data_IF_461189926682
#
_entry.id   IF_461189926682
#
_cell.length_a   1.000
_cell.length_b   1.000
_cell.length_c   1.000
_cell.angle_alpha   90.00
_cell.angle_beta   90.00
_cell.angle_gamma   90.00
#
_symmetry.space_group_name_H-M   'P 1'
#
loop_
_entity.id
_entity.type
_entity.pdbx_description
1 polymer ?
#
# COMPACT_ATOMS: atom_id res chain seq x y z
N UNK A 1 16.91 -9.52 -13.25
CA UNK A 1 15.33 -8.97 -13.39
C UNK A 1 15.66 -7.41 -12.77
N UNK A 2 15.24 -6.45 -13.57
CA UNK A 2 15.51 -5.21 -13.63
C UNK A 2 14.05 -4.22 -13.03
N UNK A 3 14.44 -3.24 -11.93
CA UNK A 3 13.30 -2.58 -11.62
C UNK A 3 13.31 -1.15 -12.38
N UNK A 4 12.04 -0.57 -12.46
CA UNK A 4 11.41 0.69 -12.67
C UNK A 4 10.71 1.53 -11.53
N UNK A 5 11.50 2.33 -11.27
CA UNK A 5 10.72 3.33 -10.02
C UNK A 5 10.54 5.01 -10.75
N UNK A 6 9.01 4.95 -10.64
CA UNK A 6 8.36 5.69 -11.76
C UNK A 6 8.27 7.15 -10.53
N UNK A 7 8.25 8.07 -10.57
CA UNK A 7 8.36 8.90 -9.75
C UNK A 7 9.75 9.02 -9.20
N UNK A 8 10.94 8.41 -9.38
CA UNK A 8 11.97 8.29 -8.36
C UNK A 8 12.63 9.52 -7.57
N UNK A 9 12.76 10.92 -7.91
CA UNK A 9 13.07 11.83 -7.08
C UNK A 9 11.94 12.41 -5.91
N UNK A 10 10.81 12.08 -6.15
CA UNK A 10 9.64 12.47 -4.93
C UNK A 10 10.28 11.88 -3.16
N UNK A 11 9.48 11.94 -1.92
CA UNK A 11 10.22 11.37 -1.49
C UNK A 11 9.76 9.85 -0.54
N UNK A 12 8.96 9.26 -1.70
CA UNK A 12 8.77 7.85 -1.93
C UNK A 12 9.62 7.01 -2.13
N UNK A 13 9.33 8.00 -3.96
CA UNK A 13 10.19 6.98 -4.82
C UNK A 13 11.98 6.87 -4.17
N UNK A 14 12.36 8.14 -3.93
CA UNK A 14 13.80 7.99 -3.65
C UNK A 14 14.10 7.72 -2.51
N UNK A 15 12.89 7.02 -1.44
CA UNK A 15 13.63 6.37 -0.02
C UNK A 15 13.18 4.84 -1.10
N UNK A 16 12.50 4.56 -1.97
CA UNK A 16 12.68 2.81 -2.46
C UNK A 16 13.80 3.13 -3.49
N UNK A 17 14.49 3.89 -4.16
CA UNK A 17 15.37 3.36 -4.97
C UNK A 17 16.71 3.34 -3.67
N UNK A 18 16.98 4.32 -2.63
CA UNK A 18 17.73 4.25 -1.85
C UNK A 18 18.33 2.83 -1.01
N UNK A 19 16.33 2.43 -0.29
CA UNK A 19 16.41 1.31 -0.17
C UNK A 19 16.86 0.02 -1.06
N UNK A 20 16.48 -0.12 -2.07
CA UNK A 20 16.30 -1.66 -3.05
C UNK A 20 17.92 -1.44 -3.01
N UNK A 21 19.05 -0.37 -3.38
CA UNK A 21 20.86 -0.73 -3.42
C UNK A 21 21.18 -0.63 -2.19
N UNK A 22 20.92 0.23 -1.57
CA UNK A 22 21.28 -0.42 0.11
C UNK A 22 20.88 -1.86 0.94
N UNK A 23 19.90 -2.13 0.65
CA UNK A 23 19.61 -3.45 1.03
C UNK A 23 20.02 -4.48 -0.18
N UNK A 24 20.48 -4.44 -1.41
CA UNK A 24 20.80 -5.38 -2.56
C UNK A 24 19.99 -6.13 -3.04
N UNK A 25 19.09 -5.52 -3.06
CA UNK A 25 17.81 -6.27 -3.76
C UNK A 25 18.23 -6.88 -5.20
N UNK A 26 18.97 -5.83 -5.67
CA UNK A 26 19.08 -5.81 -7.13
C UNK A 26 20.32 -6.18 -7.15
N UNK A 27 21.20 -7.42 -7.90
CA UNK A 27 22.36 -7.55 -8.73
C UNK A 27 22.86 -6.84 -8.84
N UNK A 28 24.16 -6.57 -8.91
CA UNK A 28 25.15 -5.80 -9.93
C UNK A 28 24.88 -5.76 -11.14
N UNK A 29 24.86 -7.19 -11.71
CA UNK A 29 24.33 -7.48 -13.21
C UNK A 29 22.50 -6.81 -13.37
N UNK A 30 21.82 -6.40 -12.43
CA UNK A 30 20.32 -5.71 -13.29
C UNK A 30 20.13 -4.41 -13.10
N UNK A 31 19.08 -3.94 -13.84
CA UNK A 31 19.24 -2.64 -13.49
C UNK A 31 17.61 -2.00 -12.95
N UNK A 32 18.06 -0.81 -12.16
CA UNK A 32 17.31 0.37 -11.36
C UNK A 32 17.30 1.47 -12.32
N UNK A 33 16.06 1.69 -13.08
CA UNK A 33 15.04 2.88 -13.91
C UNK A 33 15.06 3.75 -13.20
N UNK A 34 15.86 4.33 -13.28
CA UNK A 34 15.41 6.47 -12.61
C UNK A 34 13.72 6.89 -13.40
N UNK A 35 12.89 7.06 -12.69
CA UNK A 35 11.82 7.53 -13.85
C UNK A 35 11.35 8.98 -13.26
N UNK A 36 11.78 9.87 -13.79
CA UNK A 36 11.32 11.48 -13.44
C UNK A 36 10.32 12.03 -14.72
N UNK A 37 9.98 13.09 -14.58
CA UNK A 37 9.07 13.82 -15.87
C UNK A 37 10.28 14.78 -16.30
N UNK A 38 9.71 14.56 -17.88
CA UNK A 38 10.37 15.38 -19.05
C UNK A 38 10.24 16.96 -18.63
N UNK A 39 11.58 17.72 -18.89
CA UNK A 39 11.52 19.07 -18.37
C UNK A 39 11.80 19.55 -16.64
N UNK A 40 12.26 20.83 -16.69
CA UNK A 40 12.10 21.22 -15.01
C UNK A 40 12.82 20.92 -14.20
N UNK A 41 12.51 21.05 -12.87
CA UNK A 41 13.28 20.30 -11.82
C UNK A 41 13.15 18.68 -11.51
N UNK A 42 12.50 18.01 -12.21
CA UNK A 42 11.87 16.29 -11.99
C UNK A 42 13.28 16.15 -12.97
N UNK A 43 13.43 15.94 -14.18
CA UNK A 43 14.66 15.92 -15.34
C UNK A 43 15.88 15.92 -14.42
N UNK A 44 16.43 17.54 -13.96
CA UNK A 44 17.46 17.72 -12.99
C UNK A 44 17.70 16.74 -12.10
N UNK A 45 16.62 16.87 -11.02
CA UNK A 45 16.73 15.85 -9.56
C UNK A 45 17.25 14.42 -10.24
N UNK A 46 16.59 14.12 -11.29
CA UNK A 46 16.35 12.43 -11.37
C UNK A 46 17.64 11.77 -12.34
N UNK A 47 18.42 12.99 -12.58
CA UNK A 47 20.11 12.87 -12.99
C UNK A 47 20.82 13.07 -12.01
N UNK A 48 20.50 14.32 -10.38
CA UNK A 48 21.56 14.16 -9.86
C UNK A 48 20.93 12.92 -8.73
N UNK A 49 20.02 12.31 -8.44
CA UNK A 49 19.91 11.30 -8.04
C UNK A 49 20.65 10.00 -8.51
N UNK A 50 20.85 10.02 -9.22
CA UNK A 50 21.25 8.67 -10.04
C UNK A 50 23.05 9.01 -9.62
N UNK A 51 23.39 10.05 -10.18
CA UNK A 51 24.73 10.33 -9.58
C UNK A 51 25.19 10.23 -7.92
N UNK A 52 24.06 10.59 -7.05
CA UNK A 52 24.33 10.30 -5.77
C UNK A 52 24.25 8.80 -5.50
N UNK A 53 23.19 8.21 -5.91
CA UNK A 53 23.57 6.36 -5.78
C UNK A 53 24.39 6.05 -5.80
N UNK A 54 24.86 6.33 -7.39
CA UNK A 54 26.26 5.39 -7.92
C UNK A 54 27.50 5.93 -6.54
N UNK A 55 27.90 7.19 -6.51
CA UNK A 55 28.98 7.15 -5.42
C UNK A 55 28.57 7.32 -4.41
N UNK A 56 27.26 7.39 -3.74
CA UNK A 56 27.12 6.49 -2.38
C UNK A 56 27.08 4.83 -2.36
N UNK A 57 27.55 4.09 -3.19
CA UNK A 57 26.83 2.39 -3.48
C UNK A 57 27.78 2.34 -4.60
N UNK A 58 28.87 2.53 -4.86
CA UNK A 58 30.00 2.13 -5.99
C UNK A 58 29.81 0.64 -6.03
N UNK A 59 30.45 0.37 -4.79
CA UNK A 59 30.78 -1.20 -5.02
C UNK A 59 29.79 -2.53 -4.74
N UNK A 60 28.42 -1.80 -5.34
CA UNK A 60 27.67 -3.22 -5.31
C UNK A 60 26.11 -2.22 -5.80
N UNK A 61 25.89 -1.38 -6.42
CA UNK A 61 25.14 -0.51 -7.06
C UNK A 61 24.49 -1.20 -8.49
N UNK A 62 23.20 -1.85 -9.07
CA UNK A 62 22.53 -2.30 -9.96
C UNK A 62 23.38 -0.98 -11.22
N UNK A 63 23.07 -1.66 -12.18
CA UNK A 63 23.13 -0.66 -13.62
C UNK A 63 21.78 0.39 -13.29
N UNK A 64 22.11 1.45 -12.90
CA UNK A 64 21.38 2.98 -12.96
C UNK A 64 21.10 3.83 -13.92
N UNK A 65 19.77 3.52 -14.92
CA UNK A 65 19.34 4.75 -15.91
C UNK A 65 18.82 5.21 -15.52
N UNK A 66 17.74 6.48 -16.26
CA UNK A 66 17.15 7.77 -16.36
C UNK A 66 15.82 7.67 -17.29
N UNK A 67 14.70 7.19 -17.55
CA UNK A 67 13.85 7.43 -17.97
C UNK A 67 13.06 8.64 -17.92
N UNK A 68 12.46 9.75 -18.82
CA UNK A 68 12.01 11.03 -18.70
C UNK A 68 10.37 10.77 -19.41
N UNK A 69 10.06 10.04 -20.18
CA UNK A 69 9.09 9.59 -20.81
C UNK A 69 8.56 8.27 -20.26
N UNK A 70 7.32 7.94 -20.29
CA UNK A 70 6.58 6.79 -20.15
C UNK A 70 6.83 5.37 -21.08
N UNK A 71 6.85 6.13 -22.62
CA UNK A 71 7.09 5.37 -23.40
C UNK A 71 8.74 3.98 -23.23
N UNK A 72 9.82 5.35 -22.25
CA UNK A 72 10.83 4.91 -22.38
C UNK A 72 10.96 4.03 -20.85
N UNK A 73 10.05 3.55 -20.38
CA UNK A 73 9.87 2.98 -18.89
C UNK A 73 10.14 0.84 -19.81
N UNK A 74 10.97 0.35 -19.14
CA UNK A 74 11.31 -1.05 -19.06
C UNK A 74 11.68 -1.71 -18.06
N UNK A 75 11.02 -2.32 -17.49
CA UNK A 75 11.65 -3.13 -16.06
C UNK A 75 10.47 -4.55 -16.42
N UNK A 76 10.97 -5.77 -15.40
CA UNK A 76 10.70 -6.54 -14.87
C UNK A 76 9.13 -6.42 -13.40
N UNK A 77 9.91 -5.59 -12.84
CA UNK A 77 8.78 -5.17 -11.72
C UNK A 77 9.13 -3.84 -11.95
N UNK A 78 7.94 -2.83 -11.93
CA UNK A 78 7.40 -1.38 -12.34
C UNK A 78 6.64 -1.01 -10.42
N UNK A 79 7.63 -0.03 -9.75
CA UNK A 79 6.76 0.74 -8.96
C UNK A 79 6.53 1.98 -9.41
N UNK A 80 5.01 2.12 -8.95
CA UNK A 80 4.50 3.32 -8.85
C UNK A 80 4.17 4.02 -7.91
N UNK A 81 5.40 5.14 -7.70
CA UNK A 81 5.48 6.57 -6.62
C UNK A 81 5.34 7.83 -7.42
N UNK A 82 4.89 7.65 -8.89
CA UNK A 82 4.33 9.18 -9.95
C UNK A 82 3.27 9.43 -9.48
N UNK A 83 2.88 10.75 -8.53
CA UNK A 83 1.84 11.20 -8.74
C UNK A 83 2.05 12.54 -7.95
N UNK A 84 0.80 13.14 -7.50
CA UNK A 84 0.28 14.59 -6.89
C UNK A 84 0.53 13.58 -5.56
N UNK A 85 0.79 14.32 -4.37
CA UNK A 85 0.59 13.86 -3.43
C UNK A 85 0.11 15.12 -2.42
N UNK A 86 -1.17 15.07 -1.20
CA UNK A 86 -1.35 15.88 -0.53
C UNK A 86 -0.54 16.23 0.41
N UNK A 87 -0.19 17.55 0.28
CA UNK A 87 0.78 18.57 1.64
C UNK A 87 0.68 17.99 2.98
N UNK A 88 1.45 17.11 3.76
CA UNK A 88 1.06 17.60 5.16
C UNK A 88 0.96 18.59 5.67
N UNK A 89 -0.63 18.70 6.04
CA UNK A 89 -0.48 20.16 7.10
C UNK A 89 -1.76 20.00 8.30
N UNK A 90 -1.37 20.42 8.75
CA UNK A 90 -2.75 19.97 10.38
C UNK A 90 -3.69 21.33 9.71
N UNK A 91 -4.94 20.87 9.82
CA UNK A 91 -5.99 21.39 9.51
C UNK A 91 -6.17 21.60 7.61
N UNK A 92 -5.86 21.27 7.15
CA UNK A 92 -5.51 21.20 5.77
C UNK A 92 -6.70 20.58 4.86
N UNK A 93 -8.00 20.62 4.79
CA UNK A 93 -8.78 19.44 3.62
C UNK A 93 -8.04 19.60 2.74
N UNK A 94 -7.29 18.27 1.88
CA UNK A 94 -6.96 18.44 0.72
C UNK A 94 -8.29 18.20 0.01
N UNK A 95 -8.38 18.78 -1.10
CA UNK A 95 -9.66 18.08 -2.53
C UNK A 95 -8.89 17.20 -3.03
N UNK A 96 -9.82 15.80 -2.25
CA UNK A 96 -9.60 14.70 -2.22
C UNK A 96 -9.66 14.28 -3.88
N UNK A 97 -10.91 14.76 -4.40
CA UNK A 97 -11.38 14.86 -6.08
C UNK A 97 -10.17 15.58 -7.34
N UNK A 98 -9.77 16.45 -6.91
CA UNK A 98 -9.04 17.04 -7.19
C UNK A 98 -7.79 16.52 -7.10
N UNK A 99 -7.20 15.72 -6.37
CA UNK A 99 -6.21 14.81 -6.27
C UNK A 99 -6.63 13.89 -7.19
N UNK A 100 -7.49 12.58 -6.81
CA UNK A 100 -8.02 11.90 -7.64
C UNK A 100 -7.64 12.13 -9.23
N UNK A 101 -7.99 13.35 -9.38
CA UNK A 101 -8.24 13.79 -10.85
C UNK A 101 -6.89 13.93 -12.06
N UNK A 102 -5.78 14.47 -10.84
CA UNK A 102 -4.19 15.02 -11.03
C UNK A 102 -3.76 13.34 -11.39
N UNK A 103 -3.97 12.18 -10.69
CA UNK A 103 -3.38 10.96 -10.31
C UNK A 103 -3.98 10.36 -11.45
N UNK A 104 -5.37 10.38 -11.71
CA UNK A 104 -5.81 9.59 -12.71
C UNK A 104 -5.05 9.96 -14.08
N UNK A 105 -5.06 10.88 -14.19
CA UNK A 105 -3.94 11.20 -15.74
C UNK A 105 -2.86 10.81 -15.40
N UNK A 106 -1.86 10.65 -14.69
CA UNK A 106 -0.71 10.39 -14.31
C UNK A 106 -0.41 8.64 -14.84
N UNK A 107 -1.63 7.75 -13.67
CA UNK A 107 -1.60 6.52 -13.91
C UNK A 107 -2.16 6.34 -15.57
N UNK A 108 -3.06 6.62 -15.78
CA UNK A 108 -3.89 6.73 -17.15
C UNK A 108 -2.65 6.94 -18.53
N UNK A 109 -1.68 7.39 -18.17
CA UNK A 109 -0.61 7.92 -19.12
C UNK A 109 0.04 6.92 -19.22
N UNK A 110 0.80 6.39 -18.01
CA UNK A 110 1.88 5.19 -17.57
C UNK A 110 1.01 4.07 -18.22
N UNK A 111 -0.03 3.84 -17.75
CA UNK A 111 -0.73 2.42 -18.14
C UNK A 111 -0.98 2.15 -19.32
N UNK A 112 -0.93 3.32 -20.32
CA UNK A 112 -1.28 2.70 -21.87
C UNK A 112 0.08 2.86 -21.93
N UNK A 113 1.17 3.35 -21.97
CA UNK A 113 2.58 3.63 -22.29
C UNK A 113 3.23 2.38 -22.27
N UNK A 114 3.20 1.48 -20.91
CA UNK A 114 3.04 0.18 -20.72
C UNK A 114 2.60 -1.00 -21.38
N UNK A 115 1.18 -0.29 -21.87
CA UNK A 115 0.26 -1.35 -22.37
C UNK A 115 0.93 -2.01 -24.02
N UNK A 116 1.62 -0.68 -24.56
CA UNK A 116 2.25 -0.31 -25.83
C UNK A 116 3.88 -0.79 -25.85
N UNK A 117 4.25 -0.49 -24.90
CA UNK A 117 5.82 -0.38 -25.06
C UNK A 117 6.59 -1.53 -23.66
N UNK A 118 5.43 -2.12 -23.02
CA UNK A 118 6.12 -3.10 -21.53
C UNK A 118 6.45 -4.08 -22.81
N UNK A 119 6.56 -4.89 -21.51
CA UNK A 119 7.54 -6.42 -21.68
C UNK A 119 6.17 -7.18 -22.21
N UNK A 120 4.89 -7.18 -21.77
CA UNK A 120 3.83 -7.91 -21.82
C UNK A 120 3.71 -9.01 -20.21
N UNK A 121 5.05 -8.57 -19.63
CA UNK A 121 4.90 -9.99 -18.72
C UNK A 121 5.35 -8.45 -17.19
N UNK A 122 5.55 -7.46 -17.20
CA UNK A 122 6.37 -6.40 -15.88
C UNK A 122 5.08 -6.82 -14.64
N UNK A 123 5.42 -6.54 -13.92
CA UNK A 123 4.53 -7.13 -12.22
C UNK A 123 4.45 -5.61 -12.04
N UNK A 124 3.13 -4.56 -11.68
CA UNK A 124 3.34 -3.72 -11.52
C UNK A 124 3.11 -2.95 -9.87
N UNK A 125 3.57 -2.49 -9.15
CA UNK A 125 3.85 -2.25 -7.79
C UNK A 125 3.17 -0.49 -7.82
N UNK A 126 1.90 -0.52 -7.04
CA UNK A 126 1.07 0.66 -6.84
C UNK A 126 1.43 1.02 -5.79
N UNK A 127 1.80 2.37 -5.77
CA UNK A 127 2.14 3.11 -4.32
C UNK A 127 2.00 4.33 -3.95
N UNK A 128 1.42 5.40 -5.21
CA UNK A 128 1.14 6.48 -5.22
C UNK A 128 -0.63 6.46 -4.63
N UNK A 129 -0.92 7.48 -4.03
CA UNK A 129 -2.73 7.78 -3.70
C UNK A 129 -3.71 8.34 -4.83
N UNK A 130 -5.15 8.07 -4.62
CA UNK A 130 -5.43 7.30 -4.07
C UNK A 130 -4.86 5.21 -4.88
N UNK A 131 -4.66 4.52 -3.63
CA UNK A 131 -3.69 3.42 -4.66
C UNK A 131 -4.81 2.25 -5.03
N UNK A 132 -6.27 2.39 -4.88
CA UNK A 132 -7.35 1.63 -5.29
C UNK A 132 -7.26 2.25 -6.48
N UNK A 133 -7.07 3.69 -7.15
CA UNK A 133 -7.53 4.30 -8.70
C UNK A 133 -6.87 3.80 -9.12
N UNK A 134 -5.08 3.72 -8.86
CA UNK A 134 -4.03 3.04 -9.05
C UNK A 134 -4.24 1.96 -9.95
N UNK A 135 -4.67 1.50 -9.16
CA UNK A 135 -4.67 -0.47 -9.42
C UNK A 135 -6.06 -0.60 -10.30
N UNK A 136 -7.04 0.00 -9.68
CA UNK A 136 -7.91 -0.31 -10.75
C UNK A 136 -7.64 0.36 -12.52
N UNK A 137 -7.00 1.61 -12.60
CA UNK A 137 -6.42 1.98 -14.26
C UNK A 137 -5.32 1.06 -14.87
N UNK A 138 -4.52 0.88 -13.60
CA UNK A 138 -3.48 -0.04 -14.24
C UNK A 138 -3.85 -1.58 -14.83
N UNK A 139 -4.45 -2.12 -13.41
CA UNK A 139 -4.95 -3.66 -13.86
C UNK A 139 -5.92 -3.48 -15.35
N UNK A 140 -6.61 -2.73 -15.46
CA UNK A 140 -7.69 -2.59 -16.81
C UNK A 140 -7.13 -2.80 -17.97
N UNK A 141 -5.39 -1.82 -17.54
CA UNK A 141 -4.67 -2.07 -19.15
C UNK A 141 -3.87 -2.82 -18.82
N UNK A 142 -3.26 -3.61 -17.87
CA UNK A 142 -2.23 -4.45 -18.01
C UNK A 142 -2.14 -5.77 -17.89
N UNK A 143 -3.62 -6.17 -17.44
CA UNK A 143 -4.50 -7.16 -16.48
C UNK A 143 -4.16 -7.42 -15.02
N UNK A 144 -5.43 -7.96 -14.64
CA UNK A 144 -5.24 -8.11 -13.38
C UNK A 144 -3.96 -8.58 -12.43
N UNK A 145 -3.39 -10.11 -12.80
CA UNK A 145 -2.62 -10.32 -11.99
C UNK A 145 -1.42 -9.94 -11.87
N UNK A 146 -1.27 -9.16 -12.79
CA UNK A 146 0.07 -8.15 -13.07
C UNK A 146 0.04 -6.86 -12.06
N UNK A 147 -1.13 -6.60 -11.60
CA UNK A 147 -0.70 -5.36 -10.41
C UNK A 147 -1.10 -5.15 -9.68
N UNK A 148 -0.31 -4.69 -8.51
CA UNK A 148 -0.81 -4.90 -6.87
C UNK A 148 -0.87 -3.74 -6.32
N UNK A 149 -1.40 -3.17 -5.70
CA UNK A 149 -1.61 -2.09 -4.13
C UNK A 149 -0.53 -2.37 -3.72
N UNK A 150 0.52 -1.54 -2.76
CA UNK A 150 0.83 -1.86 -1.72
C UNK A 150 0.79 -1.48 -0.34
N UNK A 151 -0.73 -0.44 -0.18
CA UNK A 151 -1.04 0.05 0.71
C UNK A 151 -2.02 -0.86 2.13
N UNK A 152 -2.62 -2.43 1.64
CA UNK A 152 -2.90 -3.27 2.60
C UNK A 152 -1.93 -4.03 3.31
N UNK A 153 -0.62 -4.27 2.24
CA UNK A 153 0.76 -4.90 2.98
C UNK A 153 1.30 -3.74 4.40
N UNK A 154 1.57 -2.54 3.84
CA UNK A 154 1.95 -1.24 5.02
C UNK A 154 0.92 -1.50 6.04
N UNK A 155 -0.42 -1.29 5.84
CA UNK A 155 -1.50 -1.74 6.79
C UNK A 155 -1.34 -2.56 7.79
N UNK A 156 -1.05 -4.43 6.80
CA UNK A 156 -0.49 -5.36 7.78
C UNK A 156 0.12 -5.05 8.52
N UNK A 157 1.57 -4.56 8.01
CA UNK A 157 2.76 -4.46 8.95
C UNK A 157 2.41 -3.67 9.94
N UNK A 158 1.70 -2.77 10.03
CA UNK A 158 1.34 -1.85 11.13
C UNK A 158 0.14 -2.48 12.52
N UNK A 159 -0.92 -3.00 11.87
CA UNK A 159 -1.38 -3.69 12.42
C UNK A 159 -0.66 -4.99 13.17
N UNK A 160 0.02 -6.33 12.78
CA UNK A 160 0.80 -6.55 13.10
C UNK A 160 1.85 -6.03 14.30
N UNK A 161 2.52 -5.12 13.94
CA UNK A 161 3.24 -4.05 14.79
C UNK A 161 2.66 -3.67 16.18
N UNK A 162 1.31 -3.17 15.92
CA UNK A 162 0.40 -2.64 17.40
C UNK A 162 0.10 -3.80 17.79
N UNK A 163 -0.25 -4.87 17.64
CA UNK A 163 -0.13 -6.22 18.55
C UNK A 163 1.45 -6.62 18.76
N UNK A 164 2.04 -6.65 18.30
CA UNK A 164 3.28 -7.23 19.01
C UNK A 164 3.44 -6.15 20.15
N UNK A 165 3.46 -4.90 19.90
CA UNK A 165 3.98 -3.54 21.26
C UNK A 165 3.16 -4.06 22.10
N UNK A 166 1.43 -4.32 22.13
CA UNK A 166 0.76 -4.78 23.23
C UNK A 166 1.13 -6.28 23.83
N UNK A 167 1.70 -7.13 23.33
CA UNK A 167 1.74 -8.06 23.99
C UNK A 167 3.57 -8.52 24.24
N UNK A 168 4.18 -7.11 24.30
CA UNK A 168 5.69 -7.06 24.41
C UNK A 168 6.03 -8.23 23.66
N UNK A 169 6.11 -8.48 22.35
CA UNK A 169 6.33 -8.99 21.14
C UNK A 169 7.25 -8.13 20.03
N UNK A 170 8.01 -9.24 19.47
CA UNK A 170 8.42 -8.39 17.75
C UNK A 170 7.32 -8.87 17.07
N UNK A 171 7.56 -7.90 15.92
CA UNK A 171 6.47 -7.91 14.51
C UNK A 171 6.67 -9.62 13.98
N UNK A 172 7.66 -10.17 13.98
CA UNK A 172 8.18 -10.89 13.23
C UNK A 172 7.29 -12.47 13.73
N UNK A 173 7.02 -12.54 15.21
CA UNK A 173 6.15 -13.06 15.89
C UNK A 173 4.55 -13.10 15.92
N UNK A 174 4.16 -12.38 15.15
CA UNK A 174 2.96 -12.24 15.18
C UNK A 174 2.44 -12.21 13.71
N UNK A 175 1.38 -13.12 13.23
CA UNK A 175 0.60 -13.14 11.62
C UNK A 175 -0.55 -12.68 11.92
N UNK A 176 -1.29 -12.48 10.84
CA UNK A 176 -2.20 -11.85 10.49
C UNK A 176 -2.55 -10.99 9.22
N UNK A 177 -3.56 -9.89 8.61
CA UNK A 177 -3.64 -9.32 7.75
C UNK A 177 -4.50 -8.13 8.26
N UNK A 178 -4.97 -7.56 7.26
CA UNK A 178 -5.33 -6.14 7.18
C UNK A 178 -5.79 -5.91 5.47
N UNK A 179 -7.05 -5.90 5.31
CA UNK A 179 -8.19 -6.24 4.16
C UNK A 179 -8.48 -4.62 3.86
N UNK A 180 -9.55 -4.29 3.03
CA UNK A 180 -10.46 -3.33 2.31
C UNK A 180 -9.55 -1.86 1.84
N UNK A 181 -9.80 -0.78 2.21
CA UNK A 181 -9.11 0.33 1.90
C UNK A 181 -7.93 0.84 2.46
N UNK A 182 -7.08 0.69 1.76
CA UNK A 182 -5.80 2.09 2.18
C UNK A 182 -6.37 3.21 3.16
N UNK A 183 -5.80 2.81 4.26
CA UNK A 183 -6.69 4.14 5.35
C UNK A 183 -8.01 4.23 6.12
N UNK A 184 -8.75 4.98 5.72
CA UNK A 184 -9.68 4.97 6.64
C UNK A 184 -10.60 3.92 6.88
N UNK A 185 -11.01 3.26 5.32
CA UNK A 185 -11.69 2.05 5.17
C UNK A 185 -10.80 0.83 5.70
N UNK A 186 -9.91 0.38 6.09
CA UNK A 186 -8.75 -0.42 6.40
C UNK A 186 -10.06 -1.36 7.31
N UNK A 187 -9.44 -3.24 6.87
CA UNK A 187 -10.28 -3.89 7.48
C UNK A 187 -9.49 -4.64 8.28
N UNK A 188 -9.39 -4.77 9.95
CA UNK A 188 -8.14 -5.74 10.48
C UNK A 188 -8.97 -6.85 10.51
N UNK A 189 -8.24 -7.97 10.19
CA UNK A 189 -8.38 -9.61 10.16
C UNK A 189 -8.27 -10.31 11.15
N UNK A 190 -8.90 -10.27 12.71
CA UNK A 190 -8.75 -10.67 14.03
C UNK A 190 -8.87 -11.74 13.46
N UNK A 191 -9.57 -12.66 12.54
CA UNK A 191 -9.73 -14.08 12.35
C UNK A 191 -8.29 -14.55 12.03
N UNK A 192 -7.57 -14.03 11.08
CA UNK A 192 -6.16 -14.35 10.21
C UNK A 192 -5.17 -14.35 11.91
N UNK A 193 -5.29 -13.88 12.91
CA UNK A 193 -4.29 -13.37 13.62
C UNK A 193 -3.48 -14.75 14.14
N UNK A 194 -2.55 -14.43 14.26
CA UNK A 194 -1.88 -15.66 14.98
C UNK A 194 -0.71 -15.37 15.64
N UNK A 195 0.10 -15.90 16.36
CA UNK A 195 0.90 -15.37 18.03
C UNK A 195 1.95 -16.26 17.87
N UNK A 196 2.76 -16.69 17.52
CA UNK A 196 4.24 -17.42 17.87
C UNK A 196 4.48 -18.00 18.94
N UNK A 197 3.84 -19.42 19.27
CA UNK A 197 3.94 -20.19 20.81
C UNK A 197 2.65 -20.24 21.17
N UNK A 198 1.68 -19.38 20.89
CA UNK A 198 0.14 -19.76 21.26
C UNK A 198 -0.54 -20.97 20.83
N UNK A 199 -0.83 -21.81 21.31
CA UNK A 199 -2.21 -22.44 21.00
C UNK A 199 -3.35 -21.96 20.45
N UNK A 200 -4.30 -22.38 19.65
CA UNK A 200 -5.55 -21.96 19.69
C UNK A 200 -6.45 -21.25 20.56
N UNK A 201 -6.57 -21.86 21.88
CA UNK A 201 -7.49 -21.70 23.11
C UNK A 201 -6.55 -19.91 23.65
N UNK A 202 -5.38 -20.12 23.85
CA UNK A 202 -4.29 -18.79 24.40
C UNK A 202 -4.76 -17.89 23.74
N UNK A 203 -4.63 -18.22 22.10
CA UNK A 203 -4.14 -17.00 20.93
C UNK A 203 -6.09 -16.17 21.27
N UNK A 204 -7.02 -17.13 21.59
CA UNK A 204 -8.63 -16.80 21.21
C UNK A 204 -8.49 -15.65 22.63
N UNK A 205 -8.13 -16.28 23.47
CA UNK A 205 -7.85 -15.04 24.99
C UNK A 205 -7.21 -13.90 25.02
N UNK A 206 -6.11 -14.23 23.93
CA UNK A 206 -5.11 -12.96 23.74
C UNK A 206 -5.93 -11.81 23.22
N UNK A 207 -6.87 -12.11 21.74
CA UNK A 207 -7.31 -11.35 20.76
C UNK A 207 -8.42 -11.08 21.46
N UNK A 208 -9.55 -11.52 22.35
CA UNK A 208 -10.25 -11.19 22.76
C UNK A 208 -9.99 -10.29 24.18
N UNK A 209 -8.93 -10.27 25.05
CA UNK A 209 -8.13 -9.26 25.63
C UNK A 209 -8.31 -7.93 24.92
N UNK A 210 -7.09 -8.05 23.62
CA UNK A 210 -6.55 -7.12 22.67
C UNK A 210 -7.58 -6.20 22.00
N UNK A 211 -8.81 -6.90 21.68
CA UNK A 211 -10.16 -6.72 21.29
C UNK A 211 -11.04 -5.19 22.15
N UNK A 212 -10.81 -6.06 23.65
CA UNK A 212 -11.89 -5.19 24.57
C UNK A 212 -12.90 -5.40 24.30
N UNK A 213 -13.80 -6.91 24.40
CA UNK A 213 -15.25 -6.83 23.84
C UNK A 213 -15.45 -5.97 22.56
N UNK A 214 -14.47 -5.28 21.82
CA UNK A 214 -15.45 -4.61 20.01
C UNK A 214 -15.17 -5.63 19.25
N UNK A 215 -16.52 -4.97 18.92
CA UNK A 215 -16.51 -5.65 17.07
C UNK A 215 -16.20 -4.48 15.95
N UNK A 216 -16.25 -5.55 14.71
CA UNK A 216 -15.46 -4.26 13.63
C UNK A 216 -16.98 -3.45 13.06
N UNK A 217 -18.28 -3.77 13.85
CA UNK A 217 -19.41 -2.75 13.40
C UNK A 217 -19.42 -1.35 13.69
N UNK A 218 -19.14 -0.75 14.83
CA UNK A 218 -18.46 0.44 15.06
C UNK A 218 -17.63 1.11 14.36
N UNK A 219 -16.40 0.56 13.65
CA UNK A 219 -15.11 1.08 13.82
C UNK A 219 -14.79 2.07 12.80
N UNK A 220 -15.29 2.54 11.81
CA UNK A 220 -15.57 3.50 11.22
C UNK A 220 -15.93 4.85 11.92
N UNK A 221 -16.76 4.69 13.09
CA UNK A 221 -17.23 5.63 13.70
C UNK A 221 -15.99 5.70 14.95
N UNK A 222 -15.73 4.71 15.28
CA UNK A 222 -14.46 4.63 16.32
C UNK A 222 -13.55 5.46 15.50
N UNK A 223 -13.09 5.29 14.85
CA UNK A 223 -11.84 6.41 13.81
C UNK A 223 -11.99 7.29 13.86
N UNK A 224 -13.51 8.05 13.18
CA UNK A 224 -13.95 9.00 13.54
C UNK A 224 -13.92 10.11 14.52
N UNK A 225 -14.09 9.45 15.47
CA UNK A 225 -14.17 10.24 17.22
C UNK A 225 -12.48 10.07 17.19
N UNK A 226 -12.10 9.29 17.02
CA UNK A 226 -10.49 9.11 17.55
C UNK A 226 -9.99 10.27 16.61
N UNK A 227 -10.35 10.38 15.53
CA UNK A 227 -9.33 11.65 14.51
C UNK A 227 -9.50 12.64 15.14
N UNK A 228 -11.28 12.68 15.45
CA UNK A 228 -11.50 14.44 16.06
C UNK A 228 -10.81 14.84 16.90
N UNK A 229 -10.70 13.64 18.46
CA UNK A 229 -10.01 13.79 19.80
C UNK A 229 -8.45 14.37 19.51
N UNK A 230 -7.97 13.84 18.33
CA UNK A 230 -6.44 13.79 18.07
C UNK A 230 -6.15 14.81 17.55
N UNK A 231 -7.28 15.92 16.63
CA UNK A 231 -7.13 16.85 16.02
C UNK A 231 -7.27 17.95 17.37
N UNK A 232 -8.30 17.87 18.24
CA UNK A 232 -8.11 18.26 19.28
C UNK A 232 -6.86 18.69 20.15
N UNK A 233 -6.05 17.40 20.21
CA UNK A 233 -5.54 17.62 21.22
C UNK A 233 -3.72 18.15 20.20
N UNK A 234 -3.92 17.50 19.03
CA UNK A 234 -2.89 17.61 19.00
C UNK A 234 -2.62 19.45 18.07
N UNK A 235 -3.80 20.09 18.15
CA UNK A 235 -3.64 21.51 18.33
C UNK A 235 -3.19 22.15 19.33
N UNK A 236 -2.69 21.63 20.26
CA UNK A 236 -2.28 22.37 21.57
C UNK A 236 -0.78 21.46 21.97
N UNK A 237 -0.94 20.66 21.90
CA UNK A 237 0.24 19.26 22.27
C UNK A 237 0.25 17.93 21.04
N UNK A 238 1.00 17.75 20.43
CA UNK A 238 1.26 17.16 19.05
C UNK A 238 1.73 15.76 20.03
N UNK A 239 2.65 15.66 20.87
CA UNK A 239 3.22 14.50 21.97
C UNK A 239 2.24 14.42 22.32
N UNK A 240 1.05 14.71 23.27
CA UNK A 240 0.33 14.13 23.98
C UNK A 240 -0.50 13.56 22.93
N UNK A 241 -0.47 13.83 21.39
CA UNK A 241 -1.67 13.29 21.11
C UNK A 241 -1.31 11.65 20.29
N UNK A 242 0.00 11.54 20.58
CA UNK A 242 0.68 10.45 20.20
C UNK A 242 0.70 9.51 21.19
N UNK A 243 1.00 9.89 22.29
CA UNK A 243 0.71 9.38 24.16
C UNK A 243 -0.57 8.36 23.93
N UNK A 244 -1.58 9.35 23.52
CA UNK A 244 -3.18 9.06 23.73
C UNK A 244 -3.38 7.75 22.88
N UNK A 245 -2.44 8.08 21.51
CA UNK A 245 -2.87 6.61 20.37
C UNK A 245 -2.17 5.42 21.55
N UNK A 246 -1.17 5.33 22.00
CA UNK A 246 -0.73 3.78 22.81
C UNK A 246 -1.57 3.81 23.67
N UNK A 247 -2.91 4.56 23.73
CA UNK A 247 -3.98 4.00 25.04
C UNK A 247 -4.71 3.26 24.28
N UNK A 248 -5.41 3.22 23.06
CA UNK A 248 -6.16 2.41 22.25
C UNK A 248 -5.80 1.14 21.95
N UNK A 249 -6.53 0.11 21.48
CA UNK A 249 -6.55 -0.95 20.79
C UNK A 249 -5.81 -1.16 19.68
N UNK A 250 -5.10 -1.71 19.32
CA UNK A 250 -3.93 -2.07 18.34
C UNK A 250 -4.70 -2.01 16.44
N UNK A 251 -5.47 -2.53 16.59
CA UNK A 251 -6.39 -1.96 15.44
C UNK A 251 -6.68 -0.43 15.12
N UNK A 252 -7.13 0.33 16.46
CA UNK A 252 -7.38 1.74 15.90
C UNK A 252 -5.93 2.72 16.39
N UNK A 253 -4.93 2.09 16.69
CA UNK A 253 -3.32 2.59 16.69
C UNK A 253 -3.07 2.24 15.31
N UNK A 254 -3.32 1.27 14.71
CA UNK A 254 -2.65 1.14 13.19
C UNK A 254 -3.23 1.95 12.00
N UNK A 255 -4.37 2.30 12.44
CA UNK A 255 -5.26 3.48 11.67
C UNK A 255 -4.36 4.88 12.24
N UNK A 256 -4.71 5.39 13.26
CA UNK A 256 -4.62 6.53 14.18
C UNK A 256 -3.14 7.33 13.83
N UNK A 257 -2.11 6.28 14.37
CA UNK A 257 -0.96 6.84 14.43
C UNK A 257 -0.42 6.97 12.70
N UNK A 258 -0.25 6.59 11.89
CA UNK A 258 0.25 6.84 10.56
C UNK A 258 -0.77 8.17 10.19
N UNK A 259 -2.17 8.25 10.15
CA UNK A 259 -3.00 9.57 10.03
C UNK A 259 -2.08 10.07 11.31
N UNK A 260 -2.47 10.62 12.35
CA UNK A 260 -1.48 11.16 13.11
C UNK A 260 0.33 11.94 12.85
N UNK A 261 1.06 11.17 12.08
CA UNK A 261 2.04 11.38 11.39
C UNK A 261 1.50 12.43 10.32
N UNK A 262 0.73 11.87 9.53
CA UNK A 262 0.62 13.01 8.46
C UNK A 262 0.46 14.47 9.10
N UNK A 263 -0.27 14.44 9.85
CA UNK A 263 -0.85 15.60 10.25
C UNK A 263 -0.17 16.30 11.15
N UNK A 264 1.24 15.69 11.58
CA UNK A 264 2.38 16.35 11.92
C UNK A 264 3.31 17.06 11.36
N UNK A 265 2.67 16.90 9.93
CA UNK A 265 3.72 17.45 8.88
C UNK A 265 4.75 16.51 8.31
N UNK A 266 5.43 15.71 8.92
CA UNK A 266 6.10 14.17 8.16
C UNK A 266 5.28 13.99 7.41
N UNK A 267 5.86 13.32 6.32
CA UNK A 267 5.54 12.30 5.41
C UNK A 267 6.10 10.61 6.18
N UNK A 268 5.28 9.60 5.41
CA UNK A 268 5.53 7.90 5.97
C UNK A 268 5.93 7.22 4.85
N UNK A 269 7.05 8.09 4.87
CA UNK A 269 8.15 8.07 3.18
C UNK A 269 9.33 6.26 3.33
N UNK A 270 9.57 6.27 4.35
CA UNK A 270 11.06 4.90 4.70
C UNK A 270 9.75 4.08 5.24
N UNK A 271 8.32 3.83 5.75
CA UNK A 271 7.81 2.59 6.07
C UNK A 271 7.16 2.49 4.67
N UNK A 272 6.56 3.26 3.64
CA UNK A 272 6.20 3.07 3.00
C UNK A 272 7.01 2.63 1.61
N UNK A 273 8.33 2.80 1.47
CA UNK A 273 9.30 2.37 0.91
C UNK A 273 9.11 1.38 1.36
N UNK A 274 9.93 0.75 2.63
CA UNK A 274 10.06 -0.75 3.41
C UNK A 274 9.19 -1.81 3.09
N UNK A 275 7.82 -1.13 2.94
CA UNK A 275 6.92 -2.04 2.50
C UNK A 275 6.94 -2.51 1.26
N UNK A 276 7.00 -1.82 0.30
CA UNK A 276 7.07 -1.59 -1.29
C UNK A 276 8.37 -2.37 -1.32
N UNK A 277 9.54 -2.24 -1.17
CA UNK A 277 10.87 -3.16 -1.35
C UNK A 277 10.81 -4.58 -0.84
N UNK A 278 9.70 -4.68 0.35
CA UNK A 278 9.34 -6.10 0.72
C UNK A 278 8.79 -6.63 -0.51
N UNK A 279 7.69 -6.36 -1.23
CA UNK A 279 7.43 -6.99 -2.03
C UNK A 279 7.83 -7.08 -3.78
N UNK A 280 8.91 -5.93 -4.14
CA UNK A 280 10.21 -5.77 -5.10
C UNK A 280 10.33 -7.12 -4.58
N UNK A 281 11.47 -7.13 -3.64
CA UNK A 281 11.94 -8.27 -3.33
C UNK A 281 11.60 -9.51 -2.92
N UNK A 282 10.34 -9.97 -2.79
CA UNK A 282 9.55 -11.30 -3.22
C UNK A 282 9.20 -11.48 -4.46
N UNK A 283 8.89 -10.80 -5.25
CA UNK A 283 8.63 -10.83 -6.68
C UNK A 283 10.11 -11.28 -7.72
N UNK A 284 11.52 -10.80 -6.95
CA UNK A 284 12.45 -11.22 -7.09
C UNK A 284 13.25 -12.34 -6.95
N UNK A 285 12.48 -12.78 -5.78
CA UNK A 285 13.20 -14.16 -5.06
C UNK A 285 12.73 -15.18 -5.66
N UNK A 286 11.91 -15.63 -6.49
CA UNK A 286 11.24 -16.77 -7.05
C UNK A 286 10.38 -17.00 -6.31
N UNK A 287 10.06 -16.98 -4.99
CA UNK A 287 9.45 -17.92 -4.05
C UNK A 287 7.49 -17.03 -3.84
N UNK A 288 6.91 -18.15 -4.04
CA UNK A 288 5.35 -17.61 -3.68
C UNK A 288 5.43 -17.70 -2.04
N UNK A 289 4.74 -16.30 -1.61
CA UNK A 289 4.65 -15.80 -0.35
C UNK A 289 3.14 -14.95 0.06
N UNK A 290 2.69 -15.60 0.86
CA UNK A 290 1.27 -14.50 1.38
C UNK A 290 1.61 -12.74 1.60
N UNK A 291 1.03 -12.12 1.09
CA UNK A 291 0.92 -11.21 1.40
C UNK A 291 -0.47 -10.39 1.45
N UNK A 292 -0.33 -9.20 1.79
CA UNK A 292 -1.86 -8.38 1.94
C UNK A 292 -1.76 -7.06 0.60
N UNK A 293 -2.46 -6.91 -0.42
CA UNK A 293 -2.44 -6.27 -1.17
C UNK A 293 -4.07 -5.82 -2.08
N UNK A 294 -3.60 -4.49 -2.33
CA UNK A 294 -4.96 -3.87 -3.52
C UNK A 294 -4.52 -5.00 -4.63
N UNK A 295 -5.87 -5.47 -4.65
CA UNK A 295 -5.79 -6.12 -6.34
C UNK A 295 -7.70 -6.44 -6.94
N UNK A 296 -7.32 -6.07 -8.38
CA UNK A 296 -8.62 -5.82 -9.00
C UNK A 296 -9.41 -7.22 -8.80
N UNK A 297 -10.43 -7.87 -7.80
CA UNK A 297 -10.96 -9.30 -7.84
C UNK A 297 -12.49 -8.76 -9.08
N UNK A 298 -12.49 -10.54 -9.73
CA UNK A 298 -13.49 -10.62 -10.68
C UNK A 298 -14.60 -11.70 -9.51
N UNK A 299 -14.55 -11.47 -8.82
CA UNK A 299 -15.76 -12.35 -7.79
C UNK A 299 -15.18 -13.86 -7.98
N UNK A 300 -13.90 -14.18 -7.92
CA UNK A 300 -13.51 -15.59 -7.30
C UNK A 300 -13.05 -15.61 -5.30
N UNK A 301 -13.82 -14.87 -4.86
CA UNK A 301 -13.72 -14.80 -3.29
C UNK A 301 -15.11 -14.33 -3.01
N UNK A 302 -15.48 -14.97 -1.89
CA UNK A 302 -16.66 -14.32 -1.53
C UNK A 302 -17.01 -14.43 0.35
N UNK A 303 -17.62 -13.97 0.64
CA UNK A 303 -17.62 -13.56 2.02
C UNK A 303 -19.39 -13.12 2.53
N UNK A 304 -19.89 -14.38 3.21
CA UNK A 304 -21.50 -13.91 3.85
C UNK A 304 -21.99 -13.90 2.91
N UNK A 305 -21.97 -14.34 1.62
CA UNK A 305 -22.22 -15.40 0.59
C UNK A 305 -22.09 -14.21 -0.59
N UNK A 306 -21.63 -13.24 -0.50
CA UNK A 306 -21.28 -11.81 -1.46
C UNK A 306 -20.01 -12.36 -2.05
N UNK A 307 -20.02 -12.38 -3.36
CA UNK A 307 -18.94 -12.47 -4.51
C UNK A 307 -18.33 -10.86 -3.91
N UNK A 308 -16.85 -11.03 -3.51
CA UNK A 308 -16.13 -9.72 -4.15
C UNK A 308 -15.12 -9.81 -5.18
N UNK A 309 -16.09 -8.59 -5.73
CA UNK A 309 -15.26 -7.69 -7.15
C UNK A 309 -14.96 -6.86 -7.16
N UNK A 310 -14.15 -6.50 -8.24
CA UNK A 310 -13.61 -5.08 -8.14
C UNK A 310 -12.59 -4.62 -6.93
N UNK A 311 -11.73 -3.64 -7.38
CA UNK A 311 -10.24 -3.32 -6.15
C UNK A 311 -10.61 -3.53 -4.80
N UNK A 312 -10.26 -3.67 -4.08
CA UNK A 312 -9.93 -4.58 -2.57
C UNK A 312 -8.78 -4.90 -2.02
N UNK A 313 -7.88 -4.46 -1.13
CA UNK A 313 -6.96 -4.71 0.12
C UNK A 313 -7.36 -5.92 0.38
N UNK A 314 -7.14 -7.42 -0.05
CA UNK A 314 -6.81 -8.65 0.31
C UNK A 314 -5.53 -9.31 0.35
N UNK A 315 -5.43 -10.62 1.08
CA UNK A 315 -4.72 -10.96 1.41
C UNK A 315 -4.19 -12.15 -0.15
N UNK A 316 -2.89 -12.21 -0.30
CA UNK A 316 -3.10 -12.52 -1.97
C UNK A 316 -1.48 -13.77 -1.96
N UNK A 317 -1.58 -15.05 -2.95
CA UNK A 317 -0.48 -15.28 -3.12
C UNK A 317 0.33 -14.62 -4.11
N UNK A 318 1.66 -14.05 -3.72
CA UNK A 318 2.37 -13.13 -4.77
C UNK A 318 3.75 -13.92 -4.95
N UNK A 319 4.39 -13.86 -6.23
CA UNK A 319 5.32 -14.42 -7.01
C UNK A 319 5.91 -13.45 -8.02
N UNK A 320 7.01 -14.15 -9.21
CA UNK A 320 7.28 -13.76 -9.92
C UNK A 320 6.57 -12.90 -10.69
N UNK A 321 5.80 -13.88 -11.30
CA UNK A 321 4.68 -13.07 -12.24
C UNK A 321 3.36 -12.31 -11.48
N UNK A 322 3.56 -11.86 -10.82
CA UNK A 322 2.61 -11.28 -10.20
C UNK A 322 1.58 -12.19 -8.83
N UNK A 323 0.20 -11.88 -9.14
CA UNK A 323 -0.61 -12.51 -7.79
C UNK A 323 -1.25 -12.97 -8.43
N UNK A 324 -1.54 -14.50 -7.74
CA UNK A 324 -2.21 -15.77 -8.42
C UNK A 324 -3.54 -16.16 -8.13
N UNK A 325 -3.97 -15.90 -6.89
CA UNK A 325 -4.52 -16.37 -5.71
C UNK A 325 -5.26 -15.58 -4.36
N UNK A 326 -6.18 -15.19 -4.33
CA UNK A 326 -6.96 -14.54 -2.99
C UNK A 326 -6.93 -15.65 -2.24
N UNK A 327 -6.41 -14.69 -0.73
CA UNK A 327 -7.11 -15.99 0.36
C UNK A 327 -7.84 -15.37 1.69
N UNK A 328 -9.12 -15.52 1.54
CA UNK A 328 -9.78 -15.03 2.41
C UNK A 328 -11.06 -15.88 2.67
N UNK A 329 -10.75 -16.72 3.37
CA UNK A 329 -11.43 -17.99 3.72
C UNK A 329 -12.01 -17.94 5.13
N UNK A 330 -13.27 -17.51 5.19
CA UNK A 330 -14.43 -17.11 6.42
C UNK A 330 -13.92 -16.60 6.96
N UNK A 331 -13.76 -14.93 7.09
CA UNK A 331 -13.77 -14.21 8.09
C UNK A 331 -14.82 -14.02 8.91
N UNK A 332 -14.38 -13.42 10.18
CA UNK A 332 -15.59 -13.16 11.22
C UNK A 332 -16.88 -12.56 10.50
N UNK A 333 -18.19 -12.64 11.23
CA UNK A 333 -18.77 -12.33 10.67
C UNK A 333 -18.85 -10.31 10.66
N UNK A 334 -18.34 -9.79 11.83
CA UNK A 334 -17.82 -8.47 11.60
C UNK A 334 -17.00 -8.31 10.89
N UNK A 335 -15.94 -8.72 10.23
CA UNK A 335 -15.17 -8.75 9.20
C UNK A 335 -15.69 -8.50 8.07
N UNK A 336 -16.42 -9.60 7.53
CA UNK A 336 -17.21 -10.03 6.66
C UNK A 336 -18.33 -9.11 6.38
N UNK A 337 -18.76 -8.40 7.17
CA UNK A 337 -19.70 -7.01 7.06
C UNK A 337 -19.02 -5.99 6.61
N UNK A 338 -18.04 -5.86 7.19
CA UNK A 338 -17.28 -4.63 6.96
C UNK A 338 -16.25 -4.49 5.57
N UNK A 339 -16.02 -5.67 5.06
CA UNK A 339 -15.32 -6.25 4.05
C UNK A 339 -16.64 -5.48 2.91
N UNK A 340 -17.73 -6.30 2.87
CA UNK A 340 -18.52 -5.97 1.59
C UNK A 340 -18.72 -4.25 1.49
N UNK A 341 -18.83 -3.59 3.36
CA UNK A 341 -19.41 -1.92 3.13
C UNK A 341 -17.71 -1.55 2.86
N UNK A 342 -16.92 -1.80 2.73
CA UNK A 342 -15.27 -1.13 2.13
C UNK A 342 -15.71 -1.48 0.69
N UNK A 343 -16.08 -2.50 0.15
CA UNK A 343 -15.50 -2.78 -1.49
C UNK A 343 -16.82 -1.55 -2.17
N UNK A 344 -17.94 -1.71 -1.61
CA UNK A 344 -18.96 -0.69 -1.99
C UNK A 344 -18.39 0.70 -1.71
N UNK A 345 -17.93 1.40 -1.36
CA UNK A 345 -17.33 2.80 -1.06
C UNK A 345 -16.42 2.86 -1.95
N UNK A 346 -15.61 2.05 -1.90
CA UNK A 346 -14.16 1.73 -3.08
C UNK A 346 -14.88 1.96 -4.65
N UNK A 347 -15.76 1.10 -4.85
CA UNK A 347 -16.42 1.10 -6.01
C UNK A 347 -16.97 2.64 -6.16
N UNK A 348 -18.17 2.88 -5.36
CA UNK A 348 -18.44 4.35 -5.20
C UNK A 348 -17.66 5.32 -5.94
N UNK A 349 -15.95 5.40 -5.61
CA UNK A 349 -15.32 6.18 -5.50
C UNK A 349 -14.48 6.45 -6.79
N UNK A 350 -14.90 4.59 -7.12
CA UNK A 350 -14.06 4.31 -8.81
C UNK A 350 -15.10 4.61 -10.05
N UNK A 351 -16.55 4.73 -9.72
CA UNK A 351 -17.34 5.05 -10.24
C UNK A 351 -17.06 6.47 -11.50
N UNK A 352 -16.64 7.78 -10.59
CA UNK A 352 -16.61 8.79 -11.38
C UNK A 352 -15.84 8.53 -12.99
N UNK A 353 -14.45 7.42 -12.47
CA UNK A 353 -13.46 7.60 -13.73
C UNK A 353 -13.88 6.06 -14.71
N UNK A 354 -15.62 5.86 -14.38
CA UNK A 354 -16.11 4.65 -15.42
C UNK A 354 -15.08 2.95 -15.20
N UNK A 355 -14.53 3.20 -13.48
CA UNK A 355 -13.61 2.13 -13.24
C UNK A 355 -14.57 1.12 -11.99
N UNK A 356 -15.40 1.51 -11.80
CA UNK A 356 -16.50 1.07 -11.06
C UNK A 356 -17.16 -0.24 -11.41
N UNK A 357 -17.01 -1.15 -10.99
CA UNK A 357 -18.17 -2.92 -11.38
C UNK A 357 -19.20 -2.90 -12.08
N UNK A 358 -20.13 -1.57 -12.25
CA UNK A 358 -21.02 -1.27 -13.40
C UNK A 358 -20.43 -1.10 -14.76
N UNK A 359 -19.20 -0.93 -15.06
CA UNK A 359 -18.15 -0.29 -15.83
C UNK A 359 -17.90 -1.37 -16.62
N UNK A 360 -17.47 -2.66 -16.31
CA UNK A 360 -16.84 -3.65 -16.56
C UNK A 360 -17.31 -4.50 -17.26
N UNK A 361 -18.68 -4.13 -17.51
CA UNK A 361 -19.55 -5.46 -18.30
C UNK A 361 -19.88 -4.45 -19.89
N UNK A 362 -19.14 -3.26 -19.85
CA UNK A 362 -19.97 -2.63 -21.27
C UNK A 362 -18.91 -2.70 -22.35
#
# INVERSE_FOLDING_TARGET
MDVAVLGATGDVGRQVCTQLVERRVLPTSSRLQLVGRAGGSSARATHGLRADLVDAYDEHAPLIDVALAPEDVVADVVVVCAGVTAPPRAGASTDRTRLAAENHAVFDAYARALAVHGSGNEVVVVVSNPVELGVAVMARALGRHRVIGMGAWLDTLRFRREIAVSLGLRRHRIGGFVAGQHGSDLVPLWSTVRVSGLDRAERRRAIDALRRGRTLATFGAEIADAQTRLLALAAEDIGAAFDLIDSWPPDLRAVARPWMTHQSGAKTAAGTASATVDLVDTLLDGREIVVAGQVLLDGEVGVGGTALDGVLGVPVVLGPEGWTRALLDEPAPDEAELLVRCRDRIDASLAPWGLGRAGVGA
#
